data_IF_533131898798
#
_entry.id   IF_533131898798
#
_cell.length_a   1.000
_cell.length_b   1.000
_cell.length_c   1.000
_cell.angle_alpha   90.00
_cell.angle_beta   90.00
_cell.angle_gamma   90.00
#
_symmetry.space_group_name_H-M   'P 1'
#
loop_
_entity.id
_entity.type
_entity.pdbx_description
1 polymer ?
#
# COMPACT_ATOMS: atom_id res chain seq x y z
N UNK A 1 19.72 12.14 6.39
CA UNK A 1 19.71 13.08 7.16
C UNK A 1 19.05 12.55 8.61
N UNK A 2 20.03 11.68 9.45
CA UNK A 2 19.13 11.74 11.33
C UNK A 2 19.73 12.74 12.18
N UNK A 3 18.17 12.69 12.95
CA UNK A 3 18.51 14.08 13.71
C UNK A 3 18.96 13.60 15.15
N UNK A 4 19.09 14.61 15.63
CA UNK A 4 19.58 14.20 17.00
C UNK A 4 18.57 14.21 18.18
N UNK A 5 17.32 14.08 17.90
CA UNK A 5 16.16 14.49 18.35
C UNK A 5 14.82 13.97 17.91
N UNK A 6 13.98 13.23 19.01
CA UNK A 6 12.48 12.63 17.49
C UNK A 6 11.84 14.21 17.70
N UNK A 7 11.60 14.80 16.46
CA UNK A 7 11.23 15.86 15.94
C UNK A 7 9.31 15.99 16.46
N UNK A 8 8.43 14.23 16.29
CA UNK A 8 7.38 14.70 16.80
C UNK A 8 7.38 14.99 18.33
N UNK A 9 7.97 14.09 18.98
CA UNK A 9 8.08 14.25 20.77
C UNK A 9 8.21 15.74 21.02
N UNK A 10 8.93 16.17 19.71
CA UNK A 10 9.64 18.14 20.40
C UNK A 10 8.21 18.44 20.17
N UNK A 11 7.60 18.77 19.09
CA UNK A 11 5.87 19.33 18.31
C UNK A 11 5.10 18.97 19.65
N UNK A 12 5.06 17.51 20.13
CA UNK A 12 4.41 17.17 21.00
C UNK A 12 4.34 17.96 22.34
N UNK A 13 5.51 18.24 22.88
CA UNK A 13 5.88 19.18 24.18
C UNK A 13 5.51 20.81 23.50
N UNK A 14 5.78 20.99 22.42
CA UNK A 14 5.79 22.44 22.10
C UNK A 14 3.89 22.72 22.12
N UNK A 15 2.90 21.86 21.35
CA UNK A 15 1.34 21.56 21.45
C UNK A 15 1.31 21.31 23.11
N UNK A 16 1.39 20.78 23.85
CA UNK A 16 1.11 20.89 25.31
C UNK A 16 1.32 22.04 26.09
N UNK A 17 2.16 23.06 25.66
CA UNK A 17 2.75 24.21 26.01
C UNK A 17 1.60 25.10 25.66
N UNK A 18 1.22 25.09 24.47
CA UNK A 18 0.72 26.25 23.55
C UNK A 18 -1.13 25.82 23.91
N UNK A 19 -1.41 25.10 23.69
CA UNK A 19 -2.65 24.56 23.20
C UNK A 19 -3.32 23.95 24.61
N UNK A 20 -2.35 23.14 25.13
CA UNK A 20 -2.91 22.14 26.54
C UNK A 20 -2.84 20.67 25.95
N UNK A 21 -3.49 19.45 27.15
CA UNK A 21 -3.33 18.42 26.77
C UNK A 21 -4.53 18.31 25.69
N UNK A 22 -5.50 18.39 25.23
CA UNK A 22 -6.59 17.65 24.92
C UNK A 22 -6.66 17.01 23.83
N UNK A 23 -6.27 17.61 22.63
CA UNK A 23 -5.67 17.05 21.64
C UNK A 23 -3.90 16.27 21.20
N UNK A 24 -3.52 16.22 22.42
CA UNK A 24 -1.99 16.39 21.51
C UNK A 24 -1.60 14.97 21.67
N UNK A 25 -2.41 13.68 21.92
CA UNK A 25 -2.02 11.84 22.24
C UNK A 25 -3.04 11.94 20.58
N UNK A 26 -3.75 12.83 20.28
CA UNK A 26 -4.24 12.64 18.96
C UNK A 26 -3.37 12.71 17.78
N UNK A 27 -2.41 14.59 18.10
CA UNK A 27 -1.52 15.05 17.00
C UNK A 27 -0.80 14.33 17.26
N UNK A 28 0.26 13.78 17.73
CA UNK A 28 1.46 12.86 17.87
C UNK A 28 1.07 12.04 17.28
N UNK A 29 -0.43 11.16 17.59
CA UNK A 29 -0.79 9.84 16.47
C UNK A 29 -0.70 10.21 15.07
N UNK A 30 -1.42 11.12 14.92
CA UNK A 30 -1.20 11.83 13.17
C UNK A 30 -0.21 11.57 12.77
N UNK A 31 0.32 12.54 13.06
CA UNK A 31 1.76 13.28 12.58
C UNK A 31 2.54 11.79 12.64
N UNK A 32 3.17 10.80 13.53
CA UNK A 32 3.50 9.36 13.63
C UNK A 32 3.12 8.46 12.71
N UNK A 33 1.76 8.86 12.79
CA UNK A 33 0.86 8.11 11.15
C UNK A 33 1.86 8.15 9.91
N UNK A 34 1.66 9.62 9.76
CA UNK A 34 1.84 9.99 8.48
C UNK A 34 3.94 10.01 8.26
N UNK A 35 4.51 10.18 8.84
CA UNK A 35 5.79 10.05 8.68
C UNK A 35 6.21 8.44 8.87
N UNK A 36 5.61 7.86 9.19
CA UNK A 36 5.98 5.55 9.14
C UNK A 36 5.46 5.76 8.05
N UNK A 37 4.32 6.03 7.24
CA UNK A 37 4.09 6.23 5.95
C UNK A 37 4.82 6.52 4.98
N UNK A 38 5.25 7.61 4.86
CA UNK A 38 6.18 7.89 4.24
C UNK A 38 7.71 7.16 4.34
N UNK A 39 8.21 6.99 5.52
CA UNK A 39 9.56 5.56 5.92
C UNK A 39 9.57 4.08 5.30
N UNK A 40 8.21 3.79 5.85
CA UNK A 40 7.25 2.50 4.84
C UNK A 40 7.30 2.06 3.72
N UNK A 41 6.69 3.69 2.49
CA UNK A 41 6.79 3.56 1.54
C UNK A 41 7.87 3.54 0.80
N UNK A 42 9.46 4.50 1.49
CA UNK A 42 10.12 4.62 0.60
C UNK A 42 10.96 2.66 0.81
N UNK A 43 11.51 2.49 2.05
CA UNK A 43 11.50 1.28 1.79
C UNK A 43 11.19 0.04 1.33
N UNK A 44 9.69 0.10 1.40
CA UNK A 44 9.08 -0.86 0.26
C UNK A 44 9.40 -0.98 -1.12
N UNK A 45 9.62 0.72 -1.52
CA UNK A 45 9.45 1.01 -3.29
C UNK A 45 11.61 0.56 -2.88
N UNK A 46 12.37 0.53 -2.15
CA UNK A 46 13.83 0.42 -2.44
C UNK A 46 13.62 -1.15 -2.46
N UNK A 47 13.05 -1.89 -1.65
CA UNK A 47 12.74 -3.18 -1.64
C UNK A 47 12.92 -3.82 -2.86
N UNK A 48 11.63 -3.15 -3.78
CA UNK A 48 11.04 -3.36 -5.18
C UNK A 48 11.51 -3.13 -6.30
N UNK A 49 12.71 -2.18 -6.34
CA UNK A 49 13.64 -1.75 -7.13
C UNK A 49 13.81 -2.84 -7.92
N UNK A 50 14.59 -3.59 -7.68
CA UNK A 50 15.39 -4.49 -8.41
C UNK A 50 14.42 -5.31 -9.29
N UNK A 51 13.16 -5.26 -9.31
CA UNK A 51 12.58 -5.97 -9.82
C UNK A 51 11.69 -4.85 -10.66
N UNK A 52 11.86 -3.89 -10.92
CA UNK A 52 11.11 -2.72 -11.73
C UNK A 52 9.59 -2.30 -11.02
N UNK A 53 9.36 -2.44 -9.66
CA UNK A 53 8.35 -2.40 -9.34
C UNK A 53 8.09 -1.28 -8.17
N UNK A 54 7.09 -0.64 -7.96
CA UNK A 54 6.30 0.40 -6.85
C UNK A 54 6.10 -0.30 -6.16
N UNK A 55 5.84 -0.08 -4.51
CA UNK A 55 4.70 -0.72 -3.95
C UNK A 55 3.30 -0.66 -4.37
N UNK A 56 2.37 -0.06 -4.96
CA UNK A 56 1.38 0.11 -5.65
C UNK A 56 1.15 -0.50 -6.70
N UNK A 57 2.49 -0.57 -7.76
CA UNK A 57 2.87 -1.47 -8.76
C UNK A 57 2.54 -3.23 -8.66
N UNK A 58 3.27 -3.48 -7.45
CA UNK A 58 3.28 -4.45 -6.84
C UNK A 58 1.97 -5.33 -6.37
N UNK A 59 1.06 -3.89 -5.66
CA UNK A 59 0.00 -4.60 -4.90
C UNK A 59 -1.36 -5.11 -6.14
N UNK A 60 -1.39 -3.82 -7.36
CA UNK A 60 -2.10 -4.11 -8.47
C UNK A 60 -1.68 -5.38 -8.82
N UNK A 61 -0.37 -5.89 -9.43
CA UNK A 61 -0.10 -6.97 -9.68
C UNK A 61 -0.64 -8.45 -8.85
N UNK A 62 -0.58 -8.15 -8.04
CA UNK A 62 -0.43 -9.46 -6.60
C UNK A 62 -2.24 -9.55 -6.74
N UNK A 63 -3.08 -8.19 -6.97
CA UNK A 63 -4.77 -8.66 -7.25
C UNK A 63 -4.72 -9.60 -8.53
N UNK A 64 -4.34 -8.96 -9.18
CA UNK A 64 -4.26 -10.12 -10.66
C UNK A 64 -3.69 -11.49 -10.60
N UNK A 65 -2.57 -11.87 -10.03
CA UNK A 65 -2.00 -12.73 -9.49
C UNK A 65 -2.84 -14.20 -8.59
N UNK A 66 -4.10 -13.28 -7.61
CA UNK A 66 -4.78 -13.93 -6.92
C UNK A 66 -6.04 -14.20 -7.85
N UNK A 67 -5.81 -13.77 -8.73
CA UNK A 67 -7.77 -13.13 -9.32
C UNK A 67 -7.53 -15.17 -9.98
N UNK A 68 -9.02 -15.53 -10.34
CA UNK A 68 -9.34 -16.95 -10.70
C UNK A 68 -8.80 -16.79 -12.14
N UNK A 69 -8.85 -15.99 -12.89
CA UNK A 69 -7.94 -16.11 -14.49
C UNK A 69 -6.93 -15.09 -14.79
N UNK A 70 -6.59 -14.54 -13.67
CA UNK A 70 -5.32 -13.80 -13.92
C UNK A 70 -5.20 -12.78 -14.58
N UNK A 71 -6.76 -12.07 -14.53
CA UNK A 71 -7.21 -10.96 -14.92
C UNK A 71 -8.36 -10.40 -14.25
N UNK A 72 -8.39 -8.94 -14.61
CA UNK A 72 -9.45 -7.90 -13.64
C UNK A 72 -10.03 -6.71 -14.71
N UNK A 73 -10.97 -6.32 -14.75
CA UNK A 73 -11.30 -5.06 -14.92
C UNK A 73 -10.57 -3.80 -14.42
N UNK A 74 -10.50 -2.71 -15.10
CA UNK A 74 -9.77 -2.02 -14.18
C UNK A 74 -10.54 -1.07 -13.09
N UNK A 75 -11.58 -0.94 -13.36
CA UNK A 75 -12.46 -0.72 -12.07
C UNK A 75 -12.63 -1.32 -10.80
N UNK A 76 -12.47 -2.72 -11.23
CA UNK A 76 -12.81 -3.69 -9.94
C UNK A 76 -10.95 -3.51 -9.35
N UNK A 77 -9.80 -3.01 -9.95
CA UNK A 77 -8.39 -2.83 -9.50
C UNK A 77 -8.58 -1.26 -8.41
N UNK A 78 -9.13 -0.66 -9.38
CA UNK A 78 -9.57 0.88 -8.41
C UNK A 78 -10.18 0.70 -7.01
N UNK A 79 -11.67 -0.09 -7.20
CA UNK A 79 -12.04 -0.32 -5.84
C UNK A 79 -11.45 -1.38 -5.07
N UNK A 80 -10.65 -2.30 -5.42
CA UNK A 80 -9.86 -2.88 -3.81
C UNK A 80 -8.92 -2.14 -3.54
N UNK A 81 -8.15 -1.63 -4.77
CA UNK A 81 -6.78 -0.92 -3.76
C UNK A 81 -7.70 0.70 -3.02
N UNK A 82 -8.55 1.16 -3.18
CA UNK A 82 -8.86 2.07 -2.85
C UNK A 82 -8.48 3.29 -3.32
N UNK A 83 -8.48 3.61 -4.74
CA UNK A 83 -7.49 4.79 -5.34
C UNK A 83 -8.23 4.87 -6.57
N UNK A 84 -8.14 6.09 -7.11
CA UNK A 84 -8.80 7.05 -7.96
C UNK A 84 -8.88 6.66 -9.30
N UNK A 85 -9.33 5.72 -10.10
CA UNK A 85 -9.03 5.24 -11.65
C UNK A 85 -8.13 5.86 -12.87
N UNK A 86 -7.97 6.98 -12.32
CA UNK A 86 -6.68 7.48 -13.11
C UNK A 86 -5.49 7.19 -12.58
N UNK A 87 -5.34 7.10 -10.99
CA UNK A 87 -4.09 6.27 -10.56
C UNK A 87 -3.71 4.82 -11.23
N UNK A 88 -5.16 4.23 -11.40
CA UNK A 88 -4.95 2.85 -11.23
C UNK A 88 -4.65 2.49 -13.14
N UNK A 89 -4.97 3.41 -14.11
CA UNK A 89 -4.93 3.53 -15.23
C UNK A 89 -3.22 3.58 -15.63
N UNK A 90 -2.84 4.82 -14.82
CA UNK A 90 -1.31 5.20 -14.91
C UNK A 90 -0.43 3.62 -14.49
N UNK A 91 -0.43 2.99 -13.30
CA UNK A 91 -0.23 1.62 -12.37
C UNK A 91 0.00 0.59 -13.55
N UNK A 92 -1.45 0.33 -14.24
CA UNK A 92 -1.16 -0.62 -14.97
C UNK A 92 -0.38 -0.08 -16.47
N UNK A 93 -0.66 0.98 -16.84
CA UNK A 93 0.15 1.44 -18.27
C UNK A 93 1.56 1.32 -17.46
N UNK A 94 2.27 1.36 -16.53
CA UNK A 94 3.94 1.18 -16.28
C UNK A 94 3.84 -0.33 -15.76
N UNK A 95 2.89 -1.07 -15.77
CA UNK A 95 2.82 -2.83 -15.77
C UNK A 95 2.74 -3.63 -17.01
N UNK A 96 1.96 -2.49 -18.01
CA UNK A 96 1.95 -3.46 -19.72
C UNK A 96 3.15 -2.94 -19.92
N UNK A 97 3.87 -1.05 -19.59
CA UNK A 97 5.45 -0.90 -20.57
C UNK A 97 6.74 -2.10 -19.71
N UNK A 98 6.53 -2.57 -18.51
CA UNK A 98 7.28 -3.40 -17.91
C UNK A 98 7.26 -4.75 -18.59
N UNK A 99 6.29 -5.23 -19.50
CA UNK A 99 5.66 -6.45 -19.94
C UNK A 99 5.03 -7.35 -18.94
N UNK A 100 4.69 -6.72 -17.49
CA UNK A 100 4.31 -7.64 -16.51
C UNK A 100 2.20 -8.14 -16.83
N UNK A 101 2.21 -7.07 -17.13
CA UNK A 101 0.50 -6.81 -17.32
C UNK A 101 0.30 -6.91 -19.07
N UNK A 102 -0.65 -7.43 -19.53
CA UNK A 102 -1.74 -6.84 -20.59
C UNK A 102 -3.09 -6.51 -21.04
N UNK A 103 -3.57 -5.29 -21.58
CA UNK A 103 -4.27 -5.18 -22.00
C UNK A 103 -5.10 -6.02 -22.43
N UNK A 104 -5.99 -6.42 -22.17
CA UNK A 104 -7.64 -7.53 -23.16
C UNK A 104 -8.90 -7.00 -23.02
N UNK A 105 -9.26 -6.93 -24.64
CA UNK A 105 -10.69 -6.75 -24.35
C UNK A 105 -11.45 -8.16 -23.90
N UNK A 106 -12.67 -7.18 -23.40
CA UNK A 106 -13.82 -8.36 -22.64
C UNK A 106 -14.63 -8.87 -23.81
N UNK A 107 -14.37 -10.02 -23.84
CA UNK A 107 -15.58 -10.75 -24.83
C UNK A 107 -16.87 -10.52 -25.37
N UNK A 108 -17.64 -9.72 -24.20
CA UNK A 108 -19.03 -9.75 -24.47
C UNK A 108 -19.28 -8.04 -24.32
N UNK A 109 -18.46 -7.63 -23.92
CA UNK A 109 -18.13 -5.75 -23.30
C UNK A 109 -17.54 -5.44 -23.82
N UNK A 110 -17.02 -4.73 -25.40
CA UNK A 110 -16.39 -4.11 -25.80
C UNK A 110 -15.51 -2.52 -25.36
N UNK A 111 -16.31 -2.20 -23.89
CA UNK A 111 -16.13 -0.82 -23.66
C UNK A 111 -15.18 -0.99 -22.56
N UNK A 112 -15.31 -2.37 -21.90
CA UNK A 112 -14.27 -2.92 -20.85
C UNK A 112 -13.15 -3.22 -21.14
N UNK A 113 -11.77 -2.57 -20.15
CA UNK A 113 -10.48 -3.16 -20.43
C UNK A 113 -10.02 -3.94 -19.23
N UNK A 114 -9.70 -5.50 -19.92
CA UNK A 114 -9.38 -6.29 -18.74
C UNK A 114 -7.66 -5.83 -18.53
N UNK A 115 -7.37 -5.42 -17.73
CA UNK A 115 -5.59 -5.91 -17.15
C UNK A 115 -5.28 -7.62 -17.01
N UNK A 116 -4.40 -7.92 -17.95
CA UNK A 116 -4.59 -9.58 -17.30
C UNK A 116 -2.59 -9.99 -17.15
N UNK A 117 -2.48 -10.51 -16.15
CA UNK A 117 -1.08 -10.86 -16.13
C UNK A 117 -0.64 -11.40 -17.13
N UNK A 118 1.08 -11.46 -17.00
CA UNK A 118 1.53 -12.44 -18.04
C UNK A 118 2.53 -13.29 -17.18
N UNK A 119 3.24 -14.16 -17.88
CA UNK A 119 4.43 -15.02 -17.39
C UNK A 119 5.49 -14.23 -16.63
N UNK A 120 5.60 -13.42 -16.94
CA UNK A 120 6.86 -12.38 -16.69
C UNK A 120 6.22 -11.67 -15.75
N UNK A 121 5.23 -11.37 -15.45
CA UNK A 121 4.09 -10.65 -14.64
C UNK A 121 3.71 -11.46 -13.41
N UNK A 122 3.87 -13.19 -13.41
CA UNK A 122 4.10 -14.19 -12.49
C UNK A 122 5.14 -13.99 -11.54
N UNK A 123 6.34 -14.06 -12.69
CA UNK A 123 7.31 -14.37 -12.01
C UNK A 123 8.37 -13.10 -11.22
N UNK A 124 7.57 -12.25 -11.87
CA UNK A 124 8.00 -10.92 -11.13
C UNK A 124 7.09 -10.49 -9.34
N UNK A 125 5.97 -11.05 -9.72
CA UNK A 125 5.03 -11.12 -8.13
C UNK A 125 5.44 -11.73 -7.58
N UNK A 126 6.23 -12.91 -7.52
CA UNK A 126 6.92 -14.31 -6.88
C UNK A 126 8.36 -13.66 -6.28
N UNK A 127 9.19 -13.16 -7.25
CA UNK A 127 9.99 -12.61 -6.71
C UNK A 127 10.15 -11.11 -5.64
N UNK A 128 9.10 -10.48 -6.16
CA UNK A 128 8.87 -9.13 -5.56
C UNK A 128 8.02 -9.79 -3.75
N UNK A 129 7.40 -10.62 -4.14
CA UNK A 129 6.86 -10.97 -2.40
C UNK A 129 8.14 -11.64 -1.79
N UNK A 130 9.07 -12.24 -2.33
CA UNK A 130 10.27 -12.88 -1.59
C UNK A 130 11.30 -12.18 -1.22
N UNK A 131 11.25 -11.14 -1.59
CA UNK A 131 12.01 -9.69 -1.46
C UNK A 131 11.08 -9.08 -0.17
N UNK A 132 10.22 -8.49 -0.11
CA UNK A 132 9.33 -7.94 0.66
C UNK A 132 9.38 -9.24 1.83
N UNK A 133 9.03 -10.43 1.58
CA UNK A 133 8.36 -11.42 3.23
C UNK A 133 10.19 -11.38 3.58
N UNK A 134 11.31 -11.47 2.70
CA UNK A 134 12.66 -11.20 3.78
C UNK A 134 12.94 -10.54 4.35
N UNK A 135 12.55 -8.98 4.02
CA UNK A 135 12.40 -8.12 4.91
C UNK A 135 11.22 -7.76 5.56
N UNK A 136 10.67 -8.70 6.16
CA UNK A 136 9.69 -8.61 6.75
C UNK A 136 8.60 -7.54 7.00
N UNK A 137 8.13 -6.53 4.93
CA UNK A 137 7.52 -5.61 4.82
C UNK A 137 8.30 -4.50 5.03
N UNK A 138 9.94 -4.28 5.66
CA UNK A 138 10.61 -3.35 5.78
C UNK A 138 10.04 -3.03 7.51
N UNK A 139 9.24 -3.87 7.90
CA UNK A 139 8.86 -3.74 9.05
C UNK A 139 9.86 -4.51 10.48
N UNK A 140 11.48 -4.66 10.27
CA UNK A 140 12.58 -5.28 10.55
C UNK A 140 12.11 -4.72 12.50
N UNK A 141 12.30 -3.24 12.57
CA UNK A 141 12.38 -2.75 13.95
C UNK A 141 11.05 -2.97 14.91
N UNK A 142 10.05 -3.84 13.99
CA UNK A 142 9.08 -4.60 14.89
C UNK A 142 8.70 -5.58 14.75
N UNK A 143 8.36 -6.62 15.97
CA UNK A 143 8.10 -7.66 16.28
C UNK A 143 6.65 -8.02 15.69
N UNK A 144 6.39 -9.56 16.07
CA UNK A 144 5.13 -9.86 14.96
C UNK A 144 3.68 -8.89 16.35
N UNK A 145 4.17 -9.27 17.20
CA UNK A 145 3.14 -8.84 18.47
C UNK A 145 2.78 -7.17 18.32
N UNK A 146 3.91 -6.84 18.23
CA UNK A 146 3.79 -5.17 17.80
C UNK A 146 3.27 -4.89 16.76
N UNK A 147 3.74 -5.34 15.13
CA UNK A 147 2.66 -5.41 14.04
C UNK A 147 1.03 -6.03 14.14
N UNK A 148 0.82 -6.98 15.09
CA UNK A 148 -0.38 -7.52 15.40
C UNK A 148 -1.20 -6.33 16.42
N UNK A 149 -0.69 -5.38 17.50
CA UNK A 149 -1.16 -4.29 17.91
C UNK A 149 -1.45 -3.39 16.53
N UNK A 150 -0.33 -2.43 15.78
CA UNK A 150 -0.95 -1.67 14.83
C UNK A 150 -1.93 -2.46 14.26
N UNK A 151 -2.23 -2.86 13.12
CA UNK A 151 -3.00 -3.92 12.60
C UNK A 151 -4.12 -3.73 13.07
N UNK A 152 -4.78 -4.49 14.40
CA UNK A 152 -5.97 -4.18 15.17
C UNK A 152 -6.13 -2.52 15.65
N UNK A 153 -5.24 -1.62 15.60
CA UNK A 153 -5.29 -0.21 16.28
C UNK A 153 -5.87 0.11 14.72
N UNK A 154 -5.42 0.44 13.55
CA UNK A 154 -5.62 0.79 12.01
C UNK A 154 -7.02 0.34 11.63
N UNK A 155 -7.54 -1.06 12.13
CA UNK A 155 -8.77 -1.54 11.29
C UNK A 155 -9.92 -1.25 12.40
N UNK A 156 -9.28 -0.45 13.55
CA UNK A 156 -10.26 -0.02 14.30
C UNK A 156 -10.62 1.35 14.08
N UNK A 157 -9.69 2.34 13.57
CA UNK A 157 -9.69 3.51 12.99
C UNK A 157 -10.24 3.75 11.78
N UNK A 158 -10.17 2.56 10.36
CA UNK A 158 -10.19 2.56 9.44
C UNK A 158 -12.25 2.04 9.57
N UNK A 159 -12.45 0.82 10.40
CA UNK A 159 -14.09 0.82 10.58
C UNK A 159 -14.88 2.33 10.77
N UNK A 160 -14.24 2.57 11.77
CA UNK A 160 -14.90 4.09 12.19
C UNK A 160 -14.93 4.89 11.34
N UNK A 161 -14.11 4.97 10.36
CA UNK A 161 -13.71 5.94 8.78
C UNK A 161 -15.28 5.63 7.86
N UNK A 162 -15.58 4.18 7.95
CA UNK A 162 -16.46 3.82 6.70
C UNK A 162 -15.98 3.42 5.97
N UNK A 163 -14.60 2.79 6.23
CA UNK A 163 -13.68 2.40 4.90
C UNK A 163 -14.13 0.92 4.30
N UNK A 164 -14.54 0.22 5.48
CA UNK A 164 -15.54 -1.47 4.81
C UNK A 164 -16.51 -1.24 5.63
N UNK A 165 -17.45 -2.36 5.44
CA UNK A 165 -18.25 -3.09 6.43
C UNK A 165 -18.16 -4.10 7.23
N UNK A 166 -18.11 -3.91 8.84
CA UNK A 166 -17.68 -4.92 9.34
C UNK A 166 -18.84 -6.24 9.30
N UNK A 167 -17.78 -7.30 9.06
CA UNK A 167 -18.91 -8.80 8.64
C UNK A 167 -19.79 -8.75 10.40
N UNK A 168 -21.04 -9.11 10.07
CA UNK A 168 -21.79 -9.11 11.08
C UNK A 168 -22.06 -10.07 11.39
#
# INVERSE_FOLDING_TARGET
>A
MTLSFDPIAEARRQWDEHWGEEATASMAAVTSIMRAQQIVMARLNELLEPVDLTFPRYEALMLLFYSRRGELPLGKISDRLQVHRASVTNVIDKLVASGYVERVGHGSDRRTVLARITASGRAAARRATRRLNGSRFGMEPLDDAACRRLFATFTSLRAGAGDYELPG
#
